data_IF_007426185605
#
_entry.id   IF_007426185605
#
_cell.length_a   1.000
_cell.length_b   1.000
_cell.length_c   1.000
_cell.angle_alpha   90.00
_cell.angle_beta   90.00
_cell.angle_gamma   90.00
#
_symmetry.space_group_name_H-M   'P 1'
#
loop_
_entity.id
_entity.type
_entity.pdbx_description
1 polymer ?
#
# COMPACT_ATOMS: atom_id res chain seq x y z
N UNK A 1 27.43 -17.92 3.53
CA UNK A 1 26.62 -16.91 4.04
C UNK A 1 25.37 -17.54 4.66
N UNK A 2 24.75 -17.42 5.62
CA UNK A 2 23.49 -17.99 5.89
C UNK A 2 22.63 -16.94 5.65
N UNK A 3 21.72 -16.58 4.76
CA UNK A 3 20.42 -15.91 4.36
C UNK A 3 19.81 -15.53 4.99
N UNK A 4 19.13 -14.29 5.18
CA UNK A 4 18.27 -13.70 6.23
C UNK A 4 16.79 -13.71 5.89
N UNK A 5 16.52 -14.28 6.88
CA UNK A 5 15.01 -14.81 6.84
C UNK A 5 14.20 -13.16 7.83
N UNK A 6 13.69 -12.73 6.78
CA UNK A 6 12.77 -11.44 7.08
C UNK A 6 11.30 -11.59 7.89
N UNK A 7 10.98 -10.76 8.76
CA UNK A 7 8.86 -10.79 9.07
C UNK A 7 9.31 -9.52 8.72
N UNK A 8 7.90 -9.40 8.06
CA UNK A 8 7.57 -8.23 7.57
C UNK A 8 6.33 -7.39 8.07
N UNK A 9 5.74 -6.88 9.04
CA UNK A 9 5.08 -6.29 9.35
C UNK A 9 3.99 -5.82 8.63
N UNK A 10 3.12 -5.93 7.80
CA UNK A 10 1.96 -5.01 6.61
C UNK A 10 1.10 -4.46 7.47
N UNK A 11 1.57 -2.91 7.44
CA UNK A 11 0.38 -1.86 7.42
C UNK A 11 -0.31 -1.29 6.43
N UNK A 12 -0.88 -0.03 7.05
CA UNK A 12 -1.86 0.21 5.60
C UNK A 12 -1.44 0.71 4.35
N UNK A 13 -0.16 0.90 4.26
CA UNK A 13 0.85 0.44 2.92
C UNK A 13 1.86 -0.67 2.52
N UNK A 14 1.33 -0.61 1.53
CA UNK A 14 1.55 -2.08 0.85
C UNK A 14 2.55 -1.92 0.38
N UNK A 15 3.53 -1.04 0.13
CA UNK A 15 4.70 -0.18 -0.74
C UNK A 15 5.84 -0.80 0.20
N UNK A 16 6.17 -1.06 1.12
CA UNK A 16 7.15 -1.79 1.86
C UNK A 16 7.15 -3.36 1.84
N UNK A 17 5.93 -3.99 1.30
CA UNK A 17 6.26 -5.67 0.73
C UNK A 17 7.30 -5.15 -0.56
N UNK A 18 7.11 -4.19 -1.71
CA UNK A 18 7.90 -4.43 -2.39
C UNK A 18 9.66 -3.81 -1.73
N UNK A 19 9.39 -2.80 -1.03
CA UNK A 19 10.85 -2.53 -0.73
C UNK A 19 11.82 -3.97 0.06
N UNK A 20 10.91 -4.68 1.10
CA UNK A 20 11.23 -5.90 1.41
C UNK A 20 12.09 -6.99 0.43
N UNK A 21 10.95 -6.97 -0.69
CA UNK A 21 11.42 -7.42 -1.81
C UNK A 21 12.83 -7.23 -2.61
N UNK A 22 12.96 -6.09 -2.27
CA UNK A 22 14.59 -5.54 -3.16
C UNK A 22 15.78 -5.62 -2.12
N UNK A 23 15.71 -5.80 -0.56
CA UNK A 23 16.69 -6.36 -0.13
C UNK A 23 17.51 -7.55 -0.30
N UNK A 24 18.73 -7.06 -0.46
CA UNK A 24 19.92 -7.88 -0.97
C UNK A 24 19.83 -9.56 0.38
N UNK A 25 20.88 -10.69 0.15
CA UNK A 25 20.54 -11.46 0.90
C UNK A 25 20.02 -12.06 1.76
N UNK A 26 18.42 -11.78 1.72
CA UNK A 26 17.34 -12.15 2.22
C UNK A 26 16.42 -13.43 1.20
N UNK A 27 16.33 -14.85 2.47
CA UNK A 27 16.87 -16.02 1.34
C UNK A 27 14.92 -16.44 1.89
N UNK A 28 14.27 -15.23 2.48
CA UNK A 28 12.76 -15.71 2.56
C UNK A 28 12.26 -14.69 3.55
N UNK A 29 10.78 -14.35 3.04
CA UNK A 29 10.30 -13.29 3.81
C UNK A 29 8.94 -13.79 4.13
N UNK A 30 8.35 -13.74 5.29
CA UNK A 30 7.37 -13.86 6.26
C UNK A 30 6.64 -12.62 6.33
N UNK A 31 5.27 -12.43 5.54
CA UNK A 31 4.30 -11.02 5.70
C UNK A 31 3.71 -11.35 6.41
N UNK A 32 3.44 -10.55 8.13
CA UNK A 32 2.96 -10.81 8.70
C UNK A 32 1.30 -9.63 8.41
N UNK A 33 0.22 -10.07 8.03
CA UNK A 33 -1.05 -9.57 7.37
C UNK A 33 -1.78 -9.06 8.57
N UNK A 34 -2.63 -8.00 8.06
CA UNK A 34 -3.70 -7.73 9.10
C UNK A 34 -4.87 -8.18 8.83
N UNK A 35 -5.78 -9.38 9.39
CA UNK A 35 -7.03 -9.15 8.45
C UNK A 35 -8.29 -8.20 7.99
N UNK A 36 -7.73 -6.85 9.07
CA UNK A 36 -8.77 -5.63 8.77
C UNK A 36 -7.94 -5.34 7.40
N UNK A 37 -7.05 -5.27 6.87
CA UNK A 37 -6.27 -4.56 5.43
C UNK A 37 -6.39 -6.00 4.48
N UNK A 38 -6.31 -7.11 5.04
CA UNK A 38 -6.50 -8.65 3.92
C UNK A 38 -7.96 -9.21 4.39
N UNK A 39 -9.19 -8.78 4.09
CA UNK A 39 -10.23 -9.32 4.48
C UNK A 39 -10.63 -10.22 3.23
N UNK A 40 -9.84 -10.64 2.44
CA UNK A 40 -10.19 -11.49 1.48
C UNK A 40 -8.93 -12.57 0.59
N UNK A 41 -9.06 -13.83 0.88
CA UNK A 41 -8.20 -14.95 0.86
C UNK A 41 -7.88 -14.40 -0.52
N UNK A 42 -8.00 -13.95 -1.52
CA UNK A 42 -7.92 -13.67 -3.09
C UNK A 42 -7.03 -12.39 -3.15
N UNK A 43 -7.13 -11.54 -2.26
CA UNK A 43 -6.67 -10.28 -2.88
C UNK A 43 -5.22 -10.55 -2.32
N UNK A 44 -4.67 -11.55 -0.94
CA UNK A 44 -3.24 -12.40 -1.03
C UNK A 44 -2.73 -12.84 -2.02
N UNK A 45 -3.58 -13.77 -2.60
CA UNK A 45 -3.12 -14.64 -3.67
C UNK A 45 -2.70 -13.96 -4.84
N UNK A 46 -3.62 -12.89 -5.31
CA UNK A 46 -3.23 -11.56 -6.39
C UNK A 46 -1.68 -11.36 -5.98
N UNK A 47 -1.85 -10.78 -5.03
CA UNK A 47 -1.04 -9.55 -4.42
C UNK A 47 0.47 -10.79 -4.68
N UNK A 48 0.53 -11.93 -3.72
CA UNK A 48 1.46 -13.05 -3.97
C UNK A 48 1.66 -13.35 -5.73
N UNK A 49 0.94 -13.34 -6.74
CA UNK A 49 1.42 -13.56 -7.53
C UNK A 49 1.56 -12.34 -8.77
N UNK A 50 1.57 -11.18 -7.85
CA UNK A 50 1.90 -9.96 -8.22
C UNK A 50 3.22 -9.82 -8.06
N UNK A 51 4.03 -10.67 -7.49
CA UNK A 51 5.16 -9.93 -6.64
C UNK A 51 6.11 -10.97 -7.38
N UNK A 52 5.50 -12.47 -7.75
CA UNK A 52 6.31 -13.57 -9.01
C UNK A 52 6.32 -12.77 -10.51
N UNK A 53 5.08 -12.07 -10.77
CA UNK A 53 5.04 -11.74 -11.89
C UNK A 53 5.80 -10.17 -12.22
N UNK A 54 6.13 -9.52 -10.77
CA UNK A 54 7.03 -8.54 -11.50
C UNK A 54 8.87 -9.09 -11.30
N UNK A 55 9.17 -10.23 -11.34
CA UNK A 55 10.20 -10.77 -11.24
C UNK A 55 11.00 -11.12 -9.20
N UNK A 56 9.92 -11.07 -8.19
CA UNK A 56 10.69 -10.98 -7.46
C UNK A 56 11.36 -12.66 -7.01
N UNK A 57 11.96 -13.20 -6.76
CA UNK A 57 12.54 -14.91 -6.49
C UNK A 57 12.94 -14.79 -5.00
N UNK A 58 13.00 -14.21 -4.30
CA UNK A 58 12.65 -14.17 -2.57
C UNK A 58 11.13 -14.83 -2.52
N UNK A 59 11.54 -16.44 -1.59
CA UNK A 59 10.57 -16.91 -1.65
C UNK A 59 9.41 -16.18 -0.43
N UNK A 60 8.41 -15.70 -0.64
CA UNK A 60 7.52 -15.13 0.37
C UNK A 60 6.04 -15.78 0.87
N UNK A 61 6.06 -15.99 2.20
CA UNK A 61 5.06 -16.84 2.71
C UNK A 61 4.11 -15.88 3.64
N UNK A 62 2.94 -16.17 4.26
CA UNK A 62 2.07 -15.18 4.99
C UNK A 62 1.10 -15.89 6.35
N UNK A 63 0.89 -14.89 7.03
CA UNK A 63 0.61 -15.21 8.49
C UNK A 63 -0.41 -13.94 8.67
N UNK A 64 -1.47 -14.38 9.54
CA UNK A 64 -2.38 -13.43 9.44
C UNK A 64 -2.90 -13.37 11.60
N UNK A 65 -2.89 -11.90 12.02
CA UNK A 65 -3.11 -11.39 12.63
C UNK A 65 -4.28 -10.56 13.06
N UNK A 66 -4.80 -10.11 14.13
CA UNK A 66 -5.67 -8.78 14.66
C UNK A 66 -4.75 -7.96 14.82
N UNK A 67 -5.69 -6.28 14.12
CA UNK A 67 -4.83 -5.72 13.94
C UNK A 67 -4.98 -4.52 15.06
N UNK A 68 -4.59 -3.85 15.52
CA UNK A 68 -4.80 -2.73 16.34
C UNK A 68 -5.70 -2.39 16.58
N UNK A 69 -7.20 -2.63 15.66
CA UNK A 69 -8.74 -2.51 15.75
C UNK A 69 -9.34 -2.83 16.68
N UNK A 70 -8.17 -4.30 16.99
CA UNK A 70 -9.03 -5.29 17.96
C UNK A 70 -8.40 -4.82 19.33
N UNK A 71 -7.93 -3.67 19.66
CA UNK A 71 -7.75 -3.37 20.81
C UNK A 71 -6.10 -3.81 21.48
N UNK A 72 -5.45 -2.98 22.12
CA UNK A 72 -3.72 -3.41 22.33
C UNK A 72 -3.65 -4.93 23.23
N UNK A 73 -4.87 -5.86 23.67
CA UNK A 73 -4.64 -7.11 24.24
C UNK A 73 -4.74 -7.72 23.21
N UNK A 74 -5.75 -7.78 22.27
CA UNK A 74 -5.94 -8.62 20.84
C UNK A 74 -5.26 -8.53 20.29
N UNK A 75 -4.52 -7.57 19.83
CA UNK A 75 -3.26 -7.40 18.49
C UNK A 75 -2.69 -8.38 19.06
N UNK A 76 -1.81 -8.21 20.70
CA UNK A 76 -0.78 -8.56 21.25
C UNK A 76 -1.11 -10.26 21.53
N UNK A 77 -2.15 -10.30 21.28
CA UNK A 77 -2.94 -12.19 21.89
C UNK A 77 -2.74 -12.90 20.81
N UNK A 78 -3.40 -12.42 19.77
CA UNK A 78 -3.66 -13.01 17.99
C UNK A 78 -1.92 -12.74 17.69
N UNK A 79 -0.70 -12.03 17.84
CA UNK A 79 0.68 -12.48 17.28
C UNK A 79 0.53 -13.49 18.31
N UNK A 80 0.86 -13.59 19.31
CA UNK A 80 1.40 -15.01 20.31
C UNK A 80 0.62 -15.91 19.95
N UNK A 81 -0.32 -16.18 19.42
CA UNK A 81 -1.41 -17.12 18.55
C UNK A 81 -0.91 -17.41 17.38
N UNK A 82 -0.09 -16.49 16.93
CA UNK A 82 0.31 -16.63 15.29
C UNK A 82 1.69 -17.34 15.24
N UNK A 83 2.51 -16.80 16.65
CA UNK A 83 3.98 -18.05 16.88
C UNK A 83 3.80 -19.29 17.52
N UNK A 84 2.46 -19.07 18.13
CA UNK A 84 2.31 -21.01 19.06
C UNK A 84 1.65 -21.77 17.71
N UNK A 85 1.54 -20.99 16.85
CA UNK A 85 0.45 -21.77 15.36
C UNK A 85 1.40 -21.94 14.28
N UNK A 86 2.78 -21.12 14.26
CA UNK A 86 3.11 -20.99 12.77
C UNK A 86 4.54 -21.89 12.67
N UNK A 87 5.06 -22.34 13.47
CA UNK A 87 5.63 -23.77 13.71
C UNK A 87 7.13 -22.78 14.15
N UNK A 88 8.12 -23.21 14.07
CA UNK A 88 9.54 -23.25 14.29
C UNK A 88 10.10 -22.10 13.79
N UNK A 89 9.40 -20.82 12.92
CA UNK A 89 9.38 -20.07 12.48
C UNK A 89 10.00 -18.68 13.24
N UNK A 90 11.51 -18.39 13.22
CA UNK A 90 12.26 -17.72 13.97
C UNK A 90 12.48 -16.50 12.85
N UNK A 91 12.03 -15.43 12.85
CA UNK A 91 13.42 -14.43 12.07
C UNK A 91 14.47 -13.79 12.78
N UNK A 92 15.32 -13.88 11.74
CA UNK A 92 16.38 -13.30 11.63
C UNK A 92 16.33 -11.42 11.69
N UNK A 93 15.44 -11.04 10.86
CA UNK A 93 15.22 -9.57 11.05
C UNK A 93 13.96 -9.23 10.73
N UNK A 94 13.47 -8.29 11.38
CA UNK A 94 11.97 -7.42 11.40
C UNK A 94 12.37 -6.20 10.30
N UNK A 95 11.50 -5.85 9.27
CA UNK A 95 11.17 -5.08 8.72
C UNK A 95 10.07 -4.24 9.26
N UNK A 96 10.18 -3.02 10.35
CA UNK A 96 9.29 -2.65 11.30
C UNK A 96 8.46 -1.06 10.16
N UNK A 97 8.81 -0.52 9.23
CA UNK A 97 8.91 0.19 8.61
C UNK A 97 7.07 0.02 8.06
N UNK A 98 6.50 1.06 8.60
CA UNK A 98 4.68 0.82 8.07
C UNK A 98 3.84 0.55 8.48
N UNK A 99 4.46 -0.88 9.88
CA UNK A 99 4.12 -0.83 11.12
C UNK A 99 3.35 0.03 12.01
N UNK A 100 2.89 -0.63 13.00
CA UNK A 100 2.29 0.26 14.22
C UNK A 100 3.42 -0.12 15.54
N UNK A 101 3.34 0.69 16.41
CA UNK A 101 3.86 0.79 17.33
C UNK A 101 4.04 -0.77 18.48
N UNK A 102 2.76 -0.79 18.24
CA UNK A 102 2.22 -2.26 19.05
C UNK A 102 3.01 -3.33 18.73
N UNK A 103 2.33 -3.60 17.15
CA UNK A 103 2.60 -4.47 16.74
C UNK A 103 4.29 -5.12 16.95
N UNK A 104 5.10 -3.86 16.34
CA UNK A 104 6.41 -4.08 16.63
C UNK A 104 6.91 -4.32 18.05
N UNK A 105 6.73 -3.41 19.00
CA UNK A 105 6.88 -3.88 20.08
C UNK A 105 6.59 -5.17 20.91
N UNK A 106 5.47 -6.09 20.01
CA UNK A 106 4.97 -7.01 20.59
C UNK A 106 6.17 -8.44 19.96
N UNK A 107 6.47 -7.94 18.72
CA UNK A 107 7.77 -8.73 17.81
C UNK A 107 8.54 -8.79 18.38
N UNK A 108 9.38 -7.24 18.70
CA UNK A 108 10.66 -7.35 19.34
C UNK A 108 10.99 -8.40 21.02
N UNK A 109 9.66 -8.16 21.33
CA UNK A 109 9.32 -9.16 22.75
C UNK A 109 9.28 -10.25 22.55
N UNK A 110 8.80 -11.20 21.55
CA UNK A 110 8.84 -12.34 20.93
C UNK A 110 9.75 -12.56 20.46
N UNK A 111 10.85 -12.10 19.52
CA UNK A 111 12.42 -12.28 19.11
C UNK A 111 13.04 -11.31 18.89
N UNK A 112 13.61 -11.37 20.42
CA UNK A 112 14.84 -10.38 21.02
C UNK A 112 16.19 -10.70 20.57
N UNK A 113 16.11 -11.82 19.56
CA UNK A 113 17.34 -11.86 19.04
C UNK A 113 17.42 -11.70 17.80
N UNK A 114 15.87 -10.87 17.09
CA UNK A 114 15.99 -10.46 15.63
C UNK A 114 16.47 -9.49 15.53
N UNK A 115 17.31 -8.45 14.62
CA UNK A 115 17.43 -6.90 14.60
C UNK A 115 16.23 -6.37 13.97
N UNK A 116 15.75 -5.60 14.70
CA UNK A 116 14.88 -4.25 13.52
C UNK A 116 15.45 -3.59 13.27
N UNK A 117 14.99 -3.72 11.34
CA UNK A 117 15.11 -2.53 10.23
C UNK A 117 14.27 -2.23 10.22
N UNK A 118 14.87 -0.60 9.27
CA UNK A 118 13.89 0.34 9.20
C UNK A 118 14.59 1.45 8.18
N UNK A 119 13.00 1.67 6.52
CA UNK A 119 13.71 2.54 5.86
C UNK A 119 13.38 3.56 6.08
N UNK A 120 14.24 4.51 5.99
CA UNK A 120 14.18 6.07 6.02
C UNK A 120 14.65 6.42 4.50
N UNK A 121 13.41 7.24 4.00
CA UNK A 121 13.99 7.59 2.04
C UNK A 121 14.58 6.40 1.23
N UNK A 122 15.66 6.58 1.56
CA UNK A 122 16.13 4.84 0.62
C UNK A 122 17.32 4.31 1.32
N UNK A 123 17.40 4.46 2.55
CA UNK A 123 18.65 3.95 3.42
C UNK A 123 17.56 2.89 4.69
N UNK A 124 18.19 1.85 4.68
CA UNK A 124 17.77 0.83 5.35
C UNK A 124 18.93 0.95 6.51
N UNK A 125 18.15 1.01 7.83
CA UNK A 125 18.98 0.87 9.18
C UNK A 125 18.63 0.02 9.97
N UNK A 126 19.20 -0.58 10.54
CA UNK A 126 19.46 -1.44 11.83
C UNK A 126 19.32 -0.70 12.81
N UNK A 127 18.30 -1.18 13.51
CA UNK A 127 18.40 -0.20 15.08
C UNK A 127 18.40 -1.14 16.18
N UNK A 128 18.85 -0.01 17.60
CA UNK A 128 18.77 1.26 17.54
C UNK A 128 20.01 2.27 17.40
N UNK A 129 21.13 1.64 16.82
CA UNK A 129 22.41 2.30 16.33
C UNK A 129 22.28 2.91 15.06
N UNK A 130 21.30 2.95 14.28
CA UNK A 130 20.77 3.29 13.11
C UNK A 130 22.36 3.12 12.18
N UNK A 131 22.86 1.65 12.06
CA UNK A 131 23.71 1.70 10.93
C UNK A 131 22.88 1.43 9.92
N UNK A 132 23.45 1.40 9.27
CA UNK A 132 23.23 1.61 7.71
C UNK A 132 23.54 0.17 7.20
N UNK A 133 22.84 -0.38 6.75
CA UNK A 133 22.55 -1.81 5.95
C UNK A 133 22.15 -1.54 4.92
N UNK A 134 21.68 -1.32 4.35
CA UNK A 134 21.77 -1.08 2.67
C UNK A 134 21.44 -0.34 2.15
N UNK A 135 20.81 0.63 1.05
CA UNK A 135 20.24 1.67 0.24
C UNK A 135 19.56 1.17 -0.97
N UNK A 136 18.31 1.23 -0.47
CA UNK A 136 17.31 0.94 -1.87
C UNK A 136 16.49 1.70 -2.86
N UNK A 137 16.22 1.09 -4.14
CA UNK A 137 15.84 2.23 -5.10
C UNK A 137 14.17 2.61 -4.45
N UNK A 138 13.84 3.43 -5.51
CA UNK A 138 12.31 4.02 -5.04
C UNK A 138 11.68 3.16 -5.70
N UNK A 139 10.59 3.00 -4.89
CA UNK A 139 9.44 1.98 -5.55
C UNK A 139 8.78 2.70 -6.69
N UNK A 140 8.68 1.68 -8.10
CA UNK A 140 8.59 2.25 -9.37
C UNK A 140 6.63 2.26 -9.00
N UNK A 141 5.92 3.36 -9.85
CA UNK A 141 5.02 3.19 -10.24
C UNK A 141 3.81 2.04 -10.05
N UNK A 142 4.77 1.38 -11.54
CA UNK A 142 4.28 0.13 -12.05
C UNK A 142 4.13 -0.69 -11.18
N UNK A 143 5.16 -0.98 -10.36
CA UNK A 143 5.05 -2.18 -9.36
C UNK A 143 4.32 -1.77 -8.13
N UNK A 144 3.86 -0.81 -7.81
CA UNK A 144 2.78 -0.41 -6.88
C UNK A 144 1.59 -0.54 -6.99
N UNK A 145 1.17 -0.41 -8.43
CA UNK A 145 -0.11 -0.39 -9.65
C UNK A 145 -0.57 -2.15 -9.23
N UNK A 146 0.71 -2.98 -9.69
CA UNK A 146 0.49 -4.43 -9.96
C UNK A 146 0.32 -4.86 -8.84
N UNK A 147 1.09 -4.73 -7.49
CA UNK A 147 1.16 -4.88 -6.51
C UNK A 147 -0.62 -5.00 -5.55
N UNK A 148 -1.32 -3.94 -6.24
CA UNK A 148 -3.03 -3.60 -5.87
C UNK A 148 -3.89 -4.30 -6.68
N UNK A 149 -3.58 -4.95 -8.02
CA UNK A 149 -4.06 -5.55 -9.29
C UNK A 149 -4.65 -4.57 -10.41
N UNK A 150 -3.90 -3.37 -9.92
CA UNK A 150 -3.92 -2.10 -10.69
C UNK A 150 -3.01 -2.06 -12.18
N UNK A 151 -3.66 -2.01 -13.41
CA UNK A 151 -2.30 -1.46 -14.21
C UNK A 151 -3.15 0.16 -14.58
N UNK A 152 -2.07 0.96 -15.27
CA UNK A 152 -2.36 2.27 -16.04
C UNK A 152 -2.15 1.61 -17.47
N UNK A 153 -2.98 2.24 -18.61
CA UNK A 153 -2.29 2.24 -19.75
C UNK A 153 -2.23 3.51 -20.43
N UNK A 154 -1.42 3.38 -21.48
CA UNK A 154 -1.02 4.86 -22.18
C UNK A 154 -1.26 5.86 -22.18
N UNK A 155 -2.93 5.82 -22.33
CA UNK A 155 -3.61 6.88 -22.09
C UNK A 155 -4.05 7.07 -21.18
N UNK A 156 -3.47 6.78 -20.07
CA UNK A 156 -4.13 6.97 -18.84
C UNK A 156 -5.25 6.42 -18.23
N UNK A 157 -5.62 5.08 -18.79
CA UNK A 157 -7.25 4.42 -18.20
C UNK A 157 -6.58 3.71 -17.01
N UNK A 158 -7.40 3.76 -16.02
CA UNK A 158 -7.04 2.90 -14.99
C UNK A 158 -8.00 1.30 -15.52
N UNK A 159 -6.97 -0.09 -15.22
CA UNK A 159 -8.07 -0.92 -14.66
C UNK A 159 -7.52 -1.76 -13.28
N UNK A 160 -8.40 -2.36 -12.84
CA UNK A 160 -8.31 -3.05 -12.06
C UNK A 160 -8.98 -4.77 -12.12
N UNK A 161 -8.13 -5.56 -11.34
CA UNK A 161 -8.17 -6.80 -11.57
C UNK A 161 -8.38 -7.30 -13.33
N UNK A 162 -8.12 -6.46 -13.54
CA UNK A 162 -8.73 -6.82 -15.31
C UNK A 162 -9.19 -6.19 -15.74
N UNK A 163 -10.24 -5.24 -14.90
CA UNK A 163 -11.28 -4.32 -15.19
C UNK A 163 -11.27 -3.16 -15.57
N UNK A 164 -11.56 -2.28 -16.43
CA UNK A 164 -11.42 -1.14 -17.11
C UNK A 164 -12.35 -0.15 -16.41
N UNK A 165 -11.57 0.60 -15.29
CA UNK A 165 -12.79 1.63 -14.52
C UNK A 165 -13.11 2.56 -15.56
N UNK A 166 -14.24 3.56 -14.58
CA UNK A 166 -15.13 3.75 -15.26
C UNK A 166 -14.91 5.55 -15.89
N UNK A 167 -14.22 6.00 -14.83
CA UNK A 167 -13.45 7.69 -14.94
C UNK A 167 -12.45 7.79 -16.29
N UNK A 168 -12.45 9.01 -16.32
CA UNK A 168 -12.15 9.77 -17.56
C UNK A 168 -10.36 8.89 -17.26
N UNK A 169 -9.52 9.21 -18.04
CA UNK A 169 -8.01 9.01 -17.88
C UNK A 169 -7.74 10.15 -16.58
N UNK A 170 -6.34 9.59 -16.32
CA UNK A 170 -6.05 10.18 -15.28
C UNK A 170 -4.72 11.60 -16.02
N UNK A 171 -4.98 12.63 -15.33
CA UNK A 171 -3.98 13.79 -15.41
C UNK A 171 -2.32 13.50 -14.82
N UNK A 172 -2.30 12.50 -13.99
CA UNK A 172 -1.38 11.75 -13.46
C UNK A 172 -1.29 10.80 -12.97
N UNK A 173 -0.05 10.03 -11.97
CA UNK A 173 0.07 9.14 -11.34
C UNK A 173 1.61 8.78 -10.80
N UNK A 174 1.59 9.48 -9.39
CA UNK A 174 3.34 9.88 -8.87
C UNK A 174 2.94 9.05 -7.62
N UNK A 175 4.18 8.65 -7.31
CA UNK A 175 4.86 7.75 -6.16
C UNK A 175 5.41 9.57 -5.26
N UNK A 176 4.41 8.91 -4.00
CA UNK A 176 4.92 10.03 -3.05
C UNK A 176 5.49 9.04 -2.02
N UNK A 177 6.82 8.85 -1.16
CA UNK A 177 7.43 8.12 -0.52
C UNK A 177 6.85 6.93 -0.79
N UNK A 178 5.95 5.90 0.10
CA UNK A 178 5.57 4.84 -0.35
C UNK A 178 4.12 4.57 -0.63
N UNK A 179 3.45 5.39 -0.94
CA UNK A 179 2.51 5.30 -1.75
C UNK A 179 1.85 6.45 -2.80
N UNK A 180 1.48 5.55 -3.79
CA UNK A 180 1.09 6.43 -4.98
C UNK A 180 -0.23 7.29 -4.54
N UNK A 181 -0.41 7.99 -5.49
CA UNK A 181 -1.31 9.33 -5.49
C UNK A 181 -2.16 9.08 -6.91
N UNK A 182 -3.49 9.29 -6.71
CA UNK A 182 -3.89 9.07 -8.38
C UNK A 182 -4.86 10.32 -8.55
N UNK A 183 -4.40 11.12 -9.61
CA UNK A 183 -4.86 12.50 -10.06
C UNK A 183 -6.03 12.30 -10.91
N UNK A 184 -7.08 13.13 -10.83
CA UNK A 184 -7.90 13.49 -11.94
C UNK A 184 -8.21 15.17 -11.97
N UNK A 185 -7.54 15.97 -13.65
CA UNK A 185 -7.98 17.14 -13.42
C UNK A 185 -9.01 17.19 -14.35
N UNK A 186 -10.03 18.04 -14.48
CA UNK A 186 -10.86 18.44 -15.46
C UNK A 186 -10.35 19.99 -15.94
N UNK A 187 -10.22 20.21 -17.01
CA UNK A 187 -9.60 21.53 -17.56
C UNK A 187 -10.38 22.10 -18.24
N UNK A 188 -11.78 21.33 -19.03
CA UNK A 188 -12.27 22.07 -19.77
C UNK A 188 -13.15 23.63 -18.71
N UNK A 189 -13.25 24.88 -19.48
CA UNK A 189 -14.21 25.81 -19.11
C UNK A 189 -15.13 25.22 -18.82
N UNK A 190 -16.09 25.80 -17.54
CA UNK A 190 -17.64 25.44 -17.40
C UNK A 190 -18.37 27.02 -18.14
N UNK A 191 -18.37 27.67 -18.83
CA UNK A 191 -19.23 28.64 -20.00
C UNK A 191 -20.33 28.08 -20.02
N UNK A 192 -20.54 26.80 -20.47
CA UNK A 192 -21.87 26.44 -21.30
C UNK A 192 -22.18 25.16 -20.25
N UNK A 193 -23.79 25.00 -20.29
CA UNK A 193 -24.33 24.06 -20.06
C UNK A 193 -24.23 22.80 -19.87
N UNK A 194 -23.66 22.39 -21.65
CA UNK A 194 -23.40 21.02 -21.60
C UNK A 194 -21.66 20.84 -20.91
N UNK A 195 -21.08 21.26 -20.87
CA UNK A 195 -19.91 21.10 -20.31
C UNK A 195 -20.25 21.22 -18.74
N UNK A 196 -20.78 22.06 -18.08
CA UNK A 196 -21.59 21.62 -16.88
C UNK A 196 -22.27 20.36 -16.52
N UNK A 197 -23.11 19.52 -17.46
CA UNK A 197 -23.51 18.15 -17.19
C UNK A 197 -21.92 17.46 -17.56
N UNK A 198 -21.11 17.48 -18.08
CA UNK A 198 -19.82 16.70 -18.66
C UNK A 198 -19.05 17.21 -17.20
N UNK A 199 -19.01 17.89 -16.73
CA UNK A 199 -18.36 18.41 -15.14
C UNK A 199 -18.88 17.38 -14.75
N UNK A 200 -20.21 17.37 -14.06
CA UNK A 200 -20.54 16.65 -13.23
C UNK A 200 -20.92 14.94 -13.37
N UNK A 201 -20.76 14.84 -14.97
CA UNK A 201 -21.10 13.62 -15.14
C UNK A 201 -19.39 12.76 -14.77
N UNK A 202 -18.17 13.79 -15.40
CA UNK A 202 -17.31 12.99 -14.78
C UNK A 202 -16.59 13.00 -13.32
N UNK A 203 -17.53 14.09 -12.76
CA UNK A 203 -16.91 13.84 -11.28
C UNK A 203 -17.63 12.13 -10.56
N UNK A 204 -18.85 12.46 -11.27
CA UNK A 204 -19.44 10.94 -10.83
C UNK A 204 -19.12 9.91 -11.14
N UNK A 205 -18.15 9.40 -12.39
CA UNK A 205 -17.34 8.89 -12.39
C UNK A 205 -16.21 8.66 -11.58
N UNK A 206 -15.40 9.31 -11.62
CA UNK A 206 -14.22 9.09 -10.79
C UNK A 206 -14.63 9.04 -9.08
N UNK A 207 -15.75 9.59 -8.72
CA UNK A 207 -16.30 9.01 -7.38
C UNK A 207 -16.50 7.90 -7.31
N UNK A 208 -17.01 7.25 -8.48
CA UNK A 208 -17.24 5.49 -8.49
C UNK A 208 -16.31 5.00 -8.42
N UNK A 209 -15.36 5.38 -9.32
CA UNK A 209 -14.38 4.90 -9.20
C UNK A 209 -13.13 4.12 -8.15
N UNK A 210 -12.92 5.51 -7.66
CA UNK A 210 -12.36 5.73 -6.35
C UNK A 210 -12.86 4.75 -5.36
N UNK A 211 -14.42 4.67 -5.23
CA UNK A 211 -15.13 3.88 -4.45
C UNK A 211 -14.43 2.41 -4.96
N UNK A 212 -14.67 1.80 -5.69
CA UNK A 212 -13.99 0.81 -6.53
C UNK A 212 -12.94 0.50 -6.01
N UNK A 213 -12.26 1.28 -6.10
CA UNK A 213 -10.56 0.88 -5.70
C UNK A 213 -10.67 1.05 -4.00
N UNK A 214 -11.13 1.74 -3.61
CA UNK A 214 -11.09 1.42 -2.03
C UNK A 214 -12.01 0.25 -1.52
N UNK A 215 -12.89 -0.44 -1.88
CA UNK A 215 -13.86 -1.39 -1.89
C UNK A 215 -12.86 -2.78 -2.09
N UNK A 216 -11.81 -2.67 -3.38
CA UNK A 216 -11.29 -3.67 -3.55
C UNK A 216 -9.75 -3.71 -2.93
N UNK A 217 -9.17 -2.68 -2.61
CA UNK A 217 -7.50 -2.43 -2.23
C UNK A 217 -7.54 -1.61 -0.73
N UNK A 218 -8.56 -0.91 -0.18
CA UNK A 218 -8.92 -0.33 0.75
C UNK A 218 -8.12 1.22 1.11
N UNK A 219 -8.87 1.90 2.06
CA UNK A 219 -9.20 3.44 1.89
C UNK A 219 -7.26 3.98 2.56
N UNK A 220 -6.66 3.09 2.58
CA UNK A 220 -5.55 3.80 3.25
C UNK A 220 -4.12 3.46 1.84
N UNK A 221 -4.46 2.87 0.45
CA UNK A 221 -3.65 2.13 -0.28
C UNK A 221 -3.18 3.33 -1.38
N UNK A 222 -4.20 4.74 -1.44
CA UNK A 222 -3.97 5.49 -2.39
C UNK A 222 -4.33 6.99 -1.71
N UNK A 223 -3.47 7.53 -2.24
CA UNK A 223 -3.89 9.05 -2.04
C UNK A 223 -4.76 9.17 -3.63
N UNK A 224 -6.00 10.04 -3.28
CA UNK A 224 -6.90 10.73 -4.17
C UNK A 224 -6.65 12.72 -4.54
N UNK A 225 -6.59 12.67 -5.57
CA UNK A 225 -6.86 14.38 -6.20
C UNK A 225 -7.61 14.28 -7.71
N UNK A 226 -8.81 15.10 -7.25
CA UNK A 226 -9.78 15.36 -8.20
C UNK A 226 -9.81 16.99 -8.07
N UNK A 227 -9.66 17.54 -9.16
CA UNK A 227 -9.02 18.79 -9.15
C UNK A 227 -9.89 19.59 -10.54
N UNK A 228 -10.32 20.82 -10.29
CA UNK A 228 -11.10 21.59 -11.21
C UNK A 228 -12.44 21.07 -11.44
N UNK A 229 -12.94 20.04 -10.51
CA UNK A 229 -14.54 19.27 -10.53
C UNK A 229 -15.15 20.35 -10.02
N UNK A 230 -14.83 21.19 -8.79
CA UNK A 230 -15.45 22.21 -8.02
C UNK A 230 -16.57 21.74 -7.67
N UNK A 231 -17.71 22.02 -6.81
CA UNK A 231 -18.57 21.37 -5.85
C UNK A 231 -18.52 20.10 -5.85
N UNK A 232 -19.66 19.45 -7.54
CA UNK A 232 -19.58 18.16 -7.76
C UNK A 232 -18.87 17.01 -7.33
N UNK A 233 -17.57 17.17 -7.09
CA UNK A 233 -16.90 16.15 -6.49
C UNK A 233 -17.14 15.90 -4.93
N UNK A 234 -17.63 17.19 -4.18
CA UNK A 234 -17.62 17.38 -2.93
C UNK A 234 -19.39 16.45 -3.00
N UNK A 235 -20.24 16.04 -3.68
CA UNK A 235 -21.34 15.42 -3.93
C UNK A 235 -21.27 13.86 -4.46
N UNK A 236 -19.61 13.66 -4.32
CA UNK A 236 -19.45 12.39 -5.38
C UNK A 236 -18.80 11.33 -4.59
N UNK A 237 -17.88 12.16 -3.52
CA UNK A 237 -16.94 11.52 -2.78
C UNK A 237 -16.65 12.30 -1.18
N UNK A 238 -16.33 11.62 -0.27
CA UNK A 238 -15.92 12.09 0.84
C UNK A 238 -14.68 13.41 1.06
N UNK A 239 -15.14 14.42 1.21
CA UNK A 239 -13.89 15.19 1.09
C UNK A 239 -12.72 14.87 2.31
N UNK A 240 -12.25 13.48 3.01
CA UNK A 240 -11.56 13.45 3.82
C UNK A 240 -10.71 12.38 2.47
N UNK A 241 -10.96 12.18 1.81
CA UNK A 241 -10.79 10.62 0.93
C UNK A 241 -10.42 11.49 -0.32
N UNK A 242 -10.60 12.28 -0.57
CA UNK A 242 -10.11 12.79 -1.95
C UNK A 242 -9.90 14.43 -1.95
N UNK A 243 -8.37 15.28 -2.05
CA UNK A 243 -8.76 16.15 -2.14
C UNK A 243 -8.83 16.64 -3.88
N UNK A 244 -9.71 18.06 -3.32
CA UNK A 244 -9.98 18.57 -4.26
C UNK A 244 -10.13 20.08 -4.23
N UNK A 245 -8.63 20.72 -3.51
CA UNK A 245 -7.80 22.11 -3.24
C UNK A 245 -7.00 22.12 -4.46
N UNK A 246 -7.14 23.19 -5.11
CA UNK A 246 -5.79 23.27 -6.38
C UNK A 246 -4.76 23.67 -5.25
N UNK A 247 -3.34 22.54 -6.00
CA UNK A 247 -2.18 22.66 -5.45
C UNK A 247 -1.90 24.64 -5.60
N UNK A 248 -2.09 25.03 -4.49
CA UNK A 248 -1.40 26.19 -4.28
C UNK A 248 -0.16 26.44 -5.10
N UNK A 249 0.48 26.54 -6.24
CA UNK A 249 2.01 27.26 -6.54
C UNK A 249 3.33 27.27 -5.38
N UNK A 250 3.93 26.56 -4.71
CA UNK A 250 5.11 26.84 -4.33
C UNK A 250 6.21 27.38 -5.08
#
# INVERSE_FOLDING_TARGET
MEGVRLLVPVGGSRGNILQACKLDGVVGIHLLLTRSLFPNPDTVKRMLQSLIDLGFETPVSVGFIDGPEAGPVGCRDSINEWKESGGDYVPDQIFVTGSTLLIVASLSRLFPSADLISLRRHEVLRLPEEELISILDPVEINEYLALHGMKLDEKGNLALDGHKLVAPPLDNCVMTGTKATLTWRWTSGCESQDEKKAQKKGAQLVGSSIKEIIESVGIGAFGFNAFGFGHYMSNSSDPKIVNTAKEEEE
#
